data_IF_283493284363
#
_entry.id   IF_283493284363
#
_cell.length_a   1.000
_cell.length_b   1.000
_cell.length_c   1.000
_cell.angle_alpha   90.00
_cell.angle_beta   90.00
_cell.angle_gamma   90.00
#
_symmetry.space_group_name_H-M   'P 1'
#
loop_
_entity.id
_entity.type
_entity.pdbx_description
1 polymer ?
#
# COMPACT_ATOMS: atom_id res chain seq x y z
N UNK A 1 -6.05 -5.35 -26.70
CA UNK A 1 -6.46 -4.72 -26.36
C UNK A 1 -6.34 -4.56 -24.76
N UNK A 2 -5.93 -3.32 -24.09
CA UNK A 2 -5.22 -3.53 -22.84
C UNK A 2 -6.00 -3.36 -21.97
N UNK A 3 -6.56 -3.78 -20.36
CA UNK A 3 -7.69 -3.44 -19.91
C UNK A 3 -6.77 -2.89 -18.69
N UNK A 4 -6.74 -1.46 -19.10
CA UNK A 4 -6.51 -1.17 -17.57
C UNK A 4 -7.72 -0.94 -16.64
N UNK A 5 -7.51 -1.13 -15.43
CA UNK A 5 -8.27 -0.63 -14.19
C UNK A 5 -8.10 0.82 -13.80
N UNK A 6 -8.97 1.64 -13.35
CA UNK A 6 -8.88 2.94 -13.02
C UNK A 6 -8.74 2.96 -11.51
N UNK A 7 -8.05 4.00 -10.82
CA UNK A 7 -7.79 3.95 -9.66
C UNK A 7 -8.76 4.73 -8.83
N UNK A 8 -10.22 3.99 -9.11
CA UNK A 8 -11.54 4.53 -8.43
C UNK A 8 -11.57 5.10 -7.25
N UNK A 9 -10.87 5.39 -6.04
CA UNK A 9 -10.38 5.33 -5.07
C UNK A 9 -9.75 6.67 -4.24
N UNK A 10 -9.05 7.27 -5.57
CA UNK A 10 -7.99 7.99 -5.62
C UNK A 10 -8.95 9.66 -5.56
N UNK A 11 -8.64 10.30 -4.75
CA UNK A 11 -9.22 12.11 -4.43
C UNK A 11 -10.17 11.70 -3.23
N UNK A 12 -10.40 10.36 -2.56
CA UNK A 12 -11.46 9.92 -1.60
C UNK A 12 -10.96 9.19 -0.43
N UNK A 13 -9.97 8.18 -0.77
CA UNK A 13 -8.98 6.97 0.33
C UNK A 13 -8.12 7.92 0.42
N UNK A 14 -7.48 8.60 -0.49
CA UNK A 14 -5.56 8.27 -0.76
C UNK A 14 -6.18 9.91 -1.67
N UNK A 15 -4.88 10.81 -1.58
CA UNK A 15 -4.58 11.96 -2.43
C UNK A 15 -4.90 11.00 -4.14
N UNK A 16 -4.93 12.49 -4.82
CA UNK A 16 -5.47 12.08 -6.18
C UNK A 16 -3.90 12.64 -6.92
N UNK A 17 -3.57 13.36 -6.49
CA UNK A 17 -2.07 14.22 -6.69
C UNK A 17 -1.18 13.09 -6.35
N UNK A 18 -0.54 12.93 -7.45
CA UNK A 18 0.91 12.05 -7.21
C UNK A 18 1.94 12.25 -6.36
N UNK A 19 2.54 13.71 -6.86
CA UNK A 19 3.09 14.06 -5.67
C UNK A 19 2.98 14.49 -4.48
N UNK A 20 2.30 14.90 -3.70
CA UNK A 20 1.39 15.01 -2.64
C UNK A 20 1.54 13.16 -1.82
N UNK A 21 1.00 12.47 -2.55
CA UNK A 21 0.79 11.47 -2.12
C UNK A 21 2.09 10.39 -1.89
N UNK A 22 3.61 10.56 -2.94
CA UNK A 22 4.59 10.08 -2.70
C UNK A 22 5.41 11.05 -1.30
N UNK A 23 4.94 12.37 -1.43
CA UNK A 23 5.79 13.09 0.09
C UNK A 23 4.80 12.36 1.28
N UNK A 24 3.81 12.27 1.03
CA UNK A 24 2.60 11.58 2.16
C UNK A 24 3.24 10.00 2.45
N UNK A 25 3.57 9.24 1.76
CA UNK A 25 3.83 7.73 1.80
C UNK A 25 5.44 7.71 2.80
N UNK A 26 6.45 8.70 1.84
CA UNK A 26 8.20 8.97 2.20
C UNK A 26 8.10 9.46 3.40
N UNK A 27 7.04 10.45 4.02
CA UNK A 27 7.34 10.99 5.21
C UNK A 27 6.72 9.97 6.32
N UNK A 28 5.35 8.89 5.94
CA UNK A 28 5.43 8.00 6.88
C UNK A 28 6.19 6.77 7.14
N UNK A 29 6.98 6.70 6.10
CA UNK A 29 7.94 5.19 5.56
C UNK A 29 9.41 5.96 6.55
N UNK A 30 9.79 6.97 6.44
CA UNK A 30 10.39 7.53 7.23
C UNK A 30 10.96 7.64 8.31
N UNK A 31 9.71 8.27 9.15
CA UNK A 31 9.17 7.91 10.44
C UNK A 31 9.20 6.67 10.96
N UNK A 32 8.42 5.79 10.47
CA UNK A 32 8.88 4.15 10.94
C UNK A 32 10.21 4.11 11.33
N UNK A 33 11.28 4.47 10.62
CA UNK A 33 12.73 4.36 10.62
C UNK A 33 13.09 2.34 10.74
N UNK A 34 12.23 1.43 10.69
CA UNK A 34 12.27 0.25 11.05
C UNK A 34 13.62 -0.39 9.96
N UNK A 35 14.48 -0.87 10.72
CA UNK A 35 15.63 -2.03 9.52
C UNK A 35 14.70 -2.84 8.25
N UNK A 36 15.21 -2.39 7.50
CA UNK A 36 14.60 -3.40 6.02
C UNK A 36 15.18 -4.96 6.64
N UNK A 37 14.35 -6.27 6.45
CA UNK A 37 14.67 -7.29 6.48
C UNK A 37 14.45 -8.20 5.25
N UNK A 38 15.08 -9.27 5.11
CA UNK A 38 15.67 -9.67 3.95
C UNK A 38 14.96 -11.03 3.41
N UNK A 39 14.24 -11.35 5.14
CA UNK A 39 13.64 -12.96 4.55
C UNK A 39 12.39 -12.19 5.45
N UNK A 40 11.25 -10.77 4.62
CA UNK A 40 10.22 -10.96 4.54
C UNK A 40 9.54 -11.52 4.00
N UNK A 41 8.25 -13.07 4.18
CA UNK A 41 7.77 -13.15 3.72
C UNK A 41 6.41 -12.76 3.61
N UNK A 42 5.37 -12.13 3.89
CA UNK A 42 4.58 -11.47 4.07
C UNK A 42 4.49 -10.39 4.98
N UNK A 43 2.98 -9.68 4.74
CA UNK A 43 2.86 -8.02 5.86
C UNK A 43 1.61 -7.95 5.62
N UNK A 44 1.10 -7.54 7.17
CA UNK A 44 -0.45 -7.10 7.22
C UNK A 44 -0.39 -5.62 7.78
N UNK A 45 -1.35 -5.32 7.10
CA UNK A 45 -1.30 -3.78 6.72
C UNK A 45 -3.04 -3.41 7.00
N UNK A 46 -3.48 -2.23 7.78
CA UNK A 46 -4.69 -1.67 7.61
C UNK A 46 -4.88 -0.89 5.79
N UNK A 47 -6.51 -1.50 5.87
CA UNK A 47 -7.20 -1.06 4.32
C UNK A 47 -7.77 0.53 4.28
N UNK A 48 -7.85 1.11 5.77
CA UNK A 48 -8.82 2.38 5.69
C UNK A 48 -8.28 3.56 5.29
N UNK A 49 -8.74 4.20 4.37
CA UNK A 49 -8.43 6.13 3.96
C UNK A 49 -6.93 6.45 4.69
N UNK A 50 -5.96 6.78 4.12
CA UNK A 50 -4.61 6.99 4.20
C UNK A 50 -4.54 7.61 5.32
N UNK A 51 -5.35 8.97 5.65
CA UNK A 51 -5.87 9.48 6.86
C UNK A 51 -5.56 9.21 7.84
N UNK A 52 -5.88 7.78 8.43
CA UNK A 52 -6.01 7.29 8.99
C UNK A 52 -5.02 5.88 9.30
N UNK A 53 -5.07 5.36 8.34
CA UNK A 53 -4.57 3.95 8.42
C UNK A 53 -2.43 4.32 8.23
N UNK A 54 -2.84 5.34 7.47
CA UNK A 54 -1.13 5.62 6.54
C UNK A 54 0.39 5.25 7.24
N UNK A 55 0.24 5.63 8.62
CA UNK A 55 1.50 5.32 9.46
C UNK A 55 1.36 3.82 9.98
N UNK A 56 0.44 3.77 10.25
CA UNK A 56 0.26 2.18 10.94
C UNK A 56 0.39 1.57 9.54
N UNK A 57 0.36 1.70 8.05
CA UNK A 57 0.70 0.84 6.99
C UNK A 57 2.54 1.12 6.95
N UNK A 58 2.91 1.81 7.38
CA UNK A 58 4.37 2.07 7.09
C UNK A 58 5.18 1.37 7.76
N UNK A 59 4.96 1.25 9.23
CA UNK A 59 4.92 -0.14 9.98
C UNK A 59 5.22 -1.22 9.02
N UNK A 60 4.57 -1.67 8.68
CA UNK A 60 4.44 -3.08 8.16
C UNK A 60 5.04 -2.83 6.89
N UNK A 61 4.90 -2.01 5.70
CA UNK A 61 5.84 -1.97 4.43
C UNK A 61 7.42 -1.46 4.61
N UNK A 62 7.41 -1.12 5.86
CA UNK A 62 8.93 -0.27 6.09
C UNK A 62 9.96 -1.59 6.38
N UNK A 63 9.19 -2.78 6.61
CA UNK A 63 10.25 -3.81 6.67
C UNK A 63 10.62 -4.92 5.59
N UNK A 64 9.99 -4.32 4.50
CA UNK A 64 10.62 -4.72 3.83
C UNK A 64 11.84 -4.46 2.46
N UNK A 65 11.97 -5.59 2.02
CA UNK A 65 13.62 -5.28 1.55
C UNK A 65 13.22 -4.90 -0.22
N UNK A 66 13.29 -4.13 -1.05
CA UNK A 66 12.56 -4.03 -2.21
C UNK A 66 13.65 -4.60 -3.37
N UNK A 67 14.61 -5.27 -2.88
CA UNK A 67 15.94 -6.08 -3.48
C UNK A 67 15.36 -7.64 -3.68
N UNK A 68 14.50 -8.14 -3.13
CA UNK A 68 14.57 -9.53 -2.21
C UNK A 68 12.88 -9.65 -2.58
N UNK A 69 12.43 -9.13 -3.14
CA UNK A 69 10.78 -9.10 -3.62
C UNK A 69 10.62 -10.16 -4.27
N UNK A 70 10.08 -11.03 -4.36
CA UNK A 70 10.04 -12.66 -5.17
C UNK A 70 9.11 -11.59 -5.93
N UNK A 71 9.36 -11.47 -7.38
CA UNK A 71 7.56 -10.58 -8.29
C UNK A 71 6.63 -11.30 -8.15
N UNK A 72 6.29 -12.19 -7.72
CA UNK A 72 4.71 -12.72 -6.97
C UNK A 72 4.25 -12.23 -6.00
N UNK A 73 4.97 -11.37 -5.10
CA UNK A 73 4.24 -10.43 -4.42
C UNK A 73 3.25 -9.51 -5.00
N UNK A 74 4.31 -8.50 -5.73
CA UNK A 74 3.90 -7.42 -6.43
C UNK A 74 2.29 -7.67 -6.45
N UNK A 75 2.22 -8.68 -7.05
CA UNK A 75 0.58 -9.06 -7.21
C UNK A 75 -0.35 -9.40 -5.70
N UNK A 76 -0.05 -10.36 -4.87
CA UNK A 76 -0.53 -9.93 -3.55
C UNK A 76 -0.72 -8.53 -2.71
N UNK A 77 0.73 -7.81 -2.97
CA UNK A 77 0.76 -6.81 -2.02
C UNK A 77 -0.20 -6.05 -2.68
N UNK A 78 -0.81 -5.42 -4.38
CA UNK A 78 -2.18 -5.00 -4.63
C UNK A 78 -2.81 -6.35 -4.34
N UNK A 79 -3.29 -7.34 -4.19
CA UNK A 79 -4.29 -7.86 -3.78
C UNK A 79 -4.90 -7.31 -2.42
N UNK A 80 -4.48 -7.90 -1.47
CA UNK A 80 -4.32 -7.39 -0.37
C UNK A 80 -5.18 -6.31 -0.06
N UNK A 81 -4.08 -5.29 -0.74
CA UNK A 81 -5.14 -3.76 -0.48
C UNK A 81 -5.74 -3.92 -1.14
N UNK A 82 -6.34 -4.30 -1.98
CA UNK A 82 -7.22 -4.03 -2.90
C UNK A 82 -8.61 -5.11 -3.56
N UNK A 83 -8.48 -6.06 -2.48
CA UNK A 83 -9.53 -7.10 -2.71
C UNK A 83 -10.52 -6.88 -1.14
N UNK A 84 -9.93 -5.96 -0.35
CA UNK A 84 -10.67 -5.45 0.63
C UNK A 84 -11.40 -4.31 0.02
N UNK A 85 -11.19 -3.72 -0.92
CA UNK A 85 -11.48 -2.06 -1.55
C UNK A 85 -12.55 -2.57 -2.42
N UNK A 86 -12.86 -3.27 -2.77
CA UNK A 86 -13.98 -4.24 -3.59
C UNK A 86 -15.43 -4.94 -2.85
N UNK A 87 -15.29 -5.65 -1.73
CA UNK A 87 -15.81 -6.20 -0.71
C UNK A 87 -17.00 -5.21 0.05
N UNK A 88 -17.24 -4.01 -0.74
CA UNK A 88 -18.73 -3.28 0.13
C UNK A 88 -19.28 -2.71 -0.92
N UNK A 89 -19.16 -3.18 -2.23
CA UNK A 89 -20.55 -2.39 -3.31
C UNK A 89 -21.14 -3.79 -4.03
N UNK A 90 -21.24 -4.81 -3.92
CA UNK A 90 -22.56 -5.75 -3.97
C UNK A 90 -22.96 -6.12 -2.81
N UNK A 91 -23.90 -4.89 -2.55
CA UNK A 91 -25.49 -5.75 -1.14
C UNK A 91 -26.25 -4.70 -1.91
#
# INVERSE_FOLDING_TARGET
>A
MEVIRRASHAGSWYTDNPRKLEEELDGWLSAAGLPKSSDVRGVIAPHAGYSYSGRAAAYAFGNIDPTNIMQRVNAILARLVWLLSCWEVES
#
